data_IF_057246917344
#
_entry.id   IF_057246917344
#
_cell.length_a   1.000
_cell.length_b   1.000
_cell.length_c   1.000
_cell.angle_alpha   90.00
_cell.angle_beta   90.00
_cell.angle_gamma   90.00
#
_symmetry.space_group_name_H-M   'P 1'
#
loop_
_entity.id
_entity.type
_entity.pdbx_description
1 polymer ?
#
# COMPACT_ATOMS: atom_id res chain seq x y z
N UNK A 1 -5.37 -0.41 3.15
CA UNK A 1 -4.69 1.14 3.11
C UNK A 1 -4.13 1.53 1.88
N UNK A 2 -3.44 0.80 1.05
CA UNK A 2 -2.79 1.19 -0.10
C UNK A 2 -3.56 1.33 -1.38
N UNK A 3 -4.62 0.30 -1.54
CA UNK A 3 -5.14 0.26 -3.15
C UNK A 3 -4.51 -0.48 -4.15
N UNK A 4 -3.52 -0.84 -3.51
CA UNK A 4 -2.54 -1.89 -4.90
C UNK A 4 -3.22 -3.14 -4.90
N UNK A 5 -2.36 -3.83 -6.04
CA UNK A 5 -3.04 -5.37 -6.42
C UNK A 5 -2.51 -6.47 -5.57
N UNK A 6 -2.80 -7.09 -5.37
CA UNK A 6 -2.23 -8.21 -4.57
C UNK A 6 -0.47 -8.75 -5.54
N UNK A 7 -0.46 -8.87 -6.51
CA UNK A 7 0.94 -9.80 -6.92
C UNK A 7 1.72 -8.06 -6.82
N UNK A 8 1.18 -7.23 -7.20
CA UNK A 8 2.16 -5.65 -6.58
C UNK A 8 2.79 -5.84 -5.63
N UNK A 9 1.91 -6.05 -4.22
CA UNK A 9 2.13 -6.19 -3.38
C UNK A 9 3.54 -7.47 -2.79
N UNK A 10 3.34 -8.38 -3.08
CA UNK A 10 4.09 -9.54 -3.36
C UNK A 10 5.38 -9.49 -3.73
N UNK A 11 5.03 -8.49 -5.00
CA UNK A 11 6.58 -8.57 -5.32
C UNK A 11 7.35 -7.46 -4.61
N UNK A 12 6.78 -6.55 -3.75
CA UNK A 12 7.79 -5.36 -3.30
C UNK A 12 8.59 -5.99 -2.89
N UNK A 13 9.88 -4.86 -2.98
CA UNK A 13 11.47 -5.26 -2.15
C UNK A 13 11.47 -3.87 -1.36
N UNK A 14 12.61 -3.98 -0.44
CA UNK A 14 13.43 -3.20 0.33
C UNK A 14 13.95 -1.66 -0.44
N UNK A 15 13.89 -1.72 -1.35
CA UNK A 15 14.60 -1.00 -2.52
C UNK A 15 13.51 -0.15 -2.93
N UNK A 16 12.14 -0.75 -2.94
CA UNK A 16 11.31 -0.43 -3.83
C UNK A 16 10.45 1.16 -2.56
N UNK A 17 10.61 0.87 -1.41
CA UNK A 17 10.26 1.56 -0.23
C UNK A 17 11.35 2.54 0.45
N UNK A 18 11.28 3.70 0.27
CA UNK A 18 11.57 4.78 1.06
C UNK A 18 10.98 5.53 2.24
N UNK A 19 11.33 5.05 3.33
CA UNK A 19 11.47 5.03 4.61
C UNK A 19 11.66 7.21 4.97
N UNK A 20 12.40 7.71 4.57
CA UNK A 20 12.64 8.89 4.64
C UNK A 20 12.61 9.61 3.66
N UNK A 21 11.59 9.29 2.56
CA UNK A 21 10.78 10.25 1.62
C UNK A 21 9.03 9.86 2.17
N UNK A 22 9.29 8.64 2.32
CA UNK A 22 7.30 8.30 2.69
C UNK A 22 7.10 8.19 1.43
N UNK A 23 7.69 7.65 0.55
CA UNK A 23 7.41 7.06 -0.81
C UNK A 23 7.39 5.55 -0.80
N UNK A 24 6.56 4.88 -1.87
CA UNK A 24 6.61 3.82 -1.97
C UNK A 24 6.93 3.47 -3.86
N UNK A 25 7.53 3.14 -4.42
CA UNK A 25 7.61 2.22 -5.85
C UNK A 25 6.67 0.83 -6.03
N UNK A 26 5.65 1.16 -7.07
CA UNK A 26 5.12 -0.10 -7.16
C UNK A 26 5.06 -0.54 -8.72
N UNK A 27 5.79 -1.65 -9.72
CA UNK A 27 5.88 -1.73 -10.59
C UNK A 27 4.16 -2.45 -10.67
N UNK A 28 3.85 -1.49 -12.04
CA UNK A 28 2.77 -1.80 -12.52
C UNK A 28 2.69 -2.75 -13.43
N UNK A 29 1.99 -3.44 -14.28
CA UNK A 29 1.38 -4.34 -15.09
C UNK A 29 1.66 -3.15 -16.55
N UNK A 30 0.31 -2.09 -16.36
CA UNK A 30 0.15 -0.87 -16.61
C UNK A 30 1.28 0.10 -17.76
N UNK A 31 1.91 0.19 -16.73
CA UNK A 31 2.93 1.45 -17.18
C UNK A 31 4.24 0.54 -16.15
N UNK A 32 5.67 1.32 -16.49
CA UNK A 32 6.77 0.70 -16.03
C UNK A 32 6.53 0.19 -14.31
N UNK A 33 6.15 1.41 -13.84
CA UNK A 33 6.05 1.79 -12.32
C UNK A 33 5.32 3.31 -12.10
N UNK A 34 4.67 3.18 -10.34
CA UNK A 34 4.11 4.32 -10.49
C UNK A 34 4.68 4.22 -9.00
N UNK A 35 4.78 5.49 -8.65
CA UNK A 35 4.60 6.29 -7.30
C UNK A 35 3.78 6.76 -6.32
N UNK A 36 3.84 6.08 -5.20
CA UNK A 36 2.70 6.30 -4.20
C UNK A 36 3.68 7.15 -2.88
N UNK A 37 2.68 7.23 -2.12
CA UNK A 37 2.60 7.91 -0.13
C UNK A 37 3.16 6.52 0.11
N UNK A 38 3.92 6.03 1.11
CA UNK A 38 3.79 5.28 2.17
C UNK A 38 3.39 6.35 3.35
N UNK A 39 1.93 5.75 3.62
CA UNK A 39 1.21 6.39 4.96
C UNK A 39 1.65 5.77 5.96
N UNK A 40 2.07 6.79 6.95
CA UNK A 40 2.91 6.62 8.11
C UNK A 40 2.16 5.20 8.96
N UNK A 41 1.21 5.05 9.22
CA UNK A 41 0.56 3.40 9.97
C UNK A 41 1.48 1.87 8.65
N UNK A 42 1.39 2.42 7.52
CA UNK A 42 1.56 1.27 6.62
C UNK A 42 3.58 1.46 6.80
N UNK A 43 3.80 2.60 6.94
CA UNK A 43 5.49 2.68 7.28
C UNK A 43 5.66 1.92 8.24
N UNK A 44 4.68 2.36 9.71
CA UNK A 44 5.13 1.57 11.15
C UNK A 44 5.13 0.00 11.09
N UNK A 45 4.05 -0.44 9.77
CA UNK A 45 3.87 -1.88 9.88
C UNK A 45 4.87 -2.68 8.69
N UNK A 46 4.95 -2.20 7.89
CA UNK A 46 6.43 -3.10 7.05
C UNK A 46 7.57 -2.23 7.69
N UNK A 47 8.29 -1.41 8.77
CA UNK A 47 9.38 -1.13 9.50
C UNK A 47 9.29 -2.26 10.40
N UNK A 48 8.40 -3.00 10.98
CA UNK A 48 8.19 -4.03 12.19
C UNK A 48 8.10 -5.89 11.57
N UNK A 49 8.80 -5.42 10.25
CA UNK A 49 8.69 -6.65 8.83
C UNK A 49 10.66 -7.15 9.59
N UNK A 50 10.73 -8.28 9.29
CA UNK A 50 11.54 -8.88 9.14
C UNK A 50 12.49 -8.84 7.54
N UNK A 51 13.93 -8.43 7.77
CA UNK A 51 14.83 -7.91 6.02
C UNK A 51 15.61 -9.19 6.75
N UNK A 52 14.71 -10.47 5.41
CA UNK A 52 15.98 -11.63 5.93
C UNK A 52 16.35 -11.71 4.77
N UNK A 53 15.44 -11.38 3.63
CA UNK A 53 16.31 -11.03 1.66
C UNK A 53 15.53 -9.64 1.14
N UNK A 54 15.66 -9.80 0.02
CA UNK A 54 15.53 -8.72 -0.79
C UNK A 54 14.05 -8.21 -0.70
N UNK A 55 13.42 -9.10 -0.59
CA UNK A 55 11.89 -9.32 -0.62
C UNK A 55 10.93 -8.29 0.82
N UNK A 56 10.07 -7.62 0.92
CA UNK A 56 9.29 -7.30 2.21
C UNK A 56 8.80 -8.30 2.54
N UNK A 57 7.70 -9.15 2.12
CA UNK A 57 7.29 -10.20 2.25
C UNK A 57 7.69 -10.75 1.71
N UNK A 58 8.97 -11.84 2.81
CA UNK A 58 9.92 -12.80 2.18
C UNK A 58 8.95 -14.34 3.45
N UNK A 59 9.43 -14.80 2.44
CA UNK A 59 9.01 -16.95 2.78
C UNK A 59 10.30 -17.50 2.61
N UNK A 60 10.65 -17.94 4.17
CA UNK A 60 11.74 -19.11 3.89
C UNK A 60 11.74 -19.99 3.02
N UNK A 61 11.12 -20.88 2.82
CA UNK A 61 10.27 -22.35 2.59
C UNK A 61 10.34 -21.54 1.12
N UNK A 62 9.84 -20.43 -0.02
CA UNK A 62 9.74 -20.29 -1.30
C UNK A 62 11.05 -20.52 -1.72
N UNK A 63 11.24 -21.34 -2.96
CA UNK A 63 12.48 -21.30 -3.83
C UNK A 63 12.36 -19.54 -4.40
N UNK A 64 11.03 -18.52 -4.59
CA UNK A 64 11.18 -17.28 -5.10
C UNK A 64 11.85 -16.88 -4.03
N UNK A 65 11.85 -17.26 -2.33
CA UNK A 65 12.24 -16.13 -1.58
C UNK A 65 11.15 -15.27 -1.37
N UNK A 66 10.12 -15.27 -1.47
CA UNK A 66 8.81 -14.35 -1.43
C UNK A 66 7.77 -15.45 -0.92
N UNK A 67 6.92 -14.48 -0.55
CA UNK A 67 5.75 -15.04 -0.04
C UNK A 67 4.52 -14.51 -1.36
N UNK A 68 4.47 -15.39 -1.94
CA UNK A 68 3.48 -15.64 -3.06
C UNK A 68 2.16 -15.49 -3.21
N UNK A 69 1.65 -16.28 -2.52
CA UNK A 69 0.09 -16.20 -2.24
C UNK A 69 -0.03 -15.90 -0.82
N UNK A 70 -0.67 -15.05 -0.42
CA UNK A 70 -1.31 -14.72 0.74
C UNK A 70 -2.61 -14.86 1.24
N UNK A 71 -3.21 -15.52 0.22
CA UNK A 71 -4.61 -16.56 0.38
C UNK A 71 -4.89 -17.06 1.90
N UNK A 72 -3.76 -17.91 2.33
CA UNK A 72 -3.63 -19.02 3.51
C UNK A 72 -4.03 -17.62 4.27
N UNK A 73 -3.18 -16.70 4.52
CA UNK A 73 -2.95 -16.27 5.84
C UNK A 73 -4.08 -15.29 6.29
N UNK A 74 -4.76 -14.39 4.55
CA UNK A 74 -5.93 -13.85 4.49
C UNK A 74 -7.34 -14.76 4.50
N UNK A 75 -7.58 -16.06 4.30
CA UNK A 75 -8.74 -16.61 4.26
C UNK A 75 -8.44 -16.99 6.22
N UNK A 76 -7.43 -17.09 7.58
CA UNK A 76 -7.54 -17.28 8.36
C UNK A 76 -7.72 -16.31 9.07
N UNK A 77 -7.66 -14.65 8.81
CA UNK A 77 -7.59 -13.84 9.55
C UNK A 77 -8.96 -13.53 9.28
N UNK A 78 -9.35 -13.61 8.12
CA UNK A 78 -11.32 -13.36 7.48
C UNK A 78 -12.09 -14.34 8.71
N UNK A 79 -11.44 -15.25 8.90
CA UNK A 79 -12.23 -16.35 9.97
C UNK A 79 -12.25 -16.08 11.16
N UNK A 80 -11.05 -15.46 11.70
CA UNK A 80 -11.76 -14.95 12.97
C UNK A 80 -11.97 -14.03 13.11
N UNK A 81 -11.99 -12.89 12.23
CA UNK A 81 -13.01 -11.69 12.33
C UNK A 81 -14.70 -12.27 11.75
N UNK A 82 -14.65 -12.90 11.15
CA UNK A 82 -16.09 -13.61 11.06
C UNK A 82 -16.50 -12.80 10.25
N UNK A 83 -15.59 -12.23 9.18
CA UNK A 83 -15.70 -11.85 7.44
C UNK A 83 -15.95 -12.65 6.62
N UNK A 84 -16.73 -12.30 5.09
CA UNK A 84 -16.30 -13.33 4.46
C UNK A 84 -15.72 -11.99 3.12
N UNK A 85 -14.63 -12.05 2.98
CA UNK A 85 -13.53 -10.72 2.15
C UNK A 85 -12.75 -11.59 1.49
N UNK A 86 -12.51 -10.91 0.10
CA UNK A 86 -11.59 -11.46 -0.65
C UNK A 86 -10.61 -10.33 -0.83
N UNK A 87 -8.95 -10.53 -1.33
CA UNK A 87 -8.15 -9.74 -1.29
C UNK A 87 -8.45 -8.19 -2.63
N UNK A 88 -9.23 -9.17 -3.66
CA UNK A 88 -10.01 -8.14 -4.58
C UNK A 88 -10.76 -7.14 -3.85
N UNK A 89 -11.72 -7.99 -2.72
CA UNK A 89 -12.95 -7.12 -2.22
C UNK A 89 -12.48 -5.98 -1.36
N UNK A 90 -11.04 -6.15 -0.46
CA UNK A 90 -10.36 -5.46 0.01
C UNK A 90 -9.78 -3.78 -1.17
N UNK A 91 -9.58 -3.98 -2.19
CA UNK A 91 -9.20 -3.40 -3.56
C UNK A 91 -10.34 -2.77 -3.42
N UNK A 92 -11.56 -3.42 -4.03
CA UNK A 92 -12.84 -2.69 -4.19
C UNK A 92 -12.69 -1.87 -2.95
N UNK A 93 -13.10 -2.37 -1.72
CA UNK A 93 -13.38 -1.63 -0.51
C UNK A 93 -12.65 -0.22 -0.23
N UNK A 94 -11.45 -0.15 -0.70
CA UNK A 94 -10.60 1.09 -0.62
C UNK A 94 -10.93 1.85 -1.80
N UNK A 95 -11.37 1.82 -2.99
CA UNK A 95 -11.64 2.93 -3.68
C UNK A 95 -13.46 3.25 -3.15
N UNK A 96 -14.43 2.45 -2.78
CA UNK A 96 -15.56 2.62 -2.01
C UNK A 96 -15.13 3.80 -1.13
N UNK A 97 -13.97 3.30 0.26
CA UNK A 97 -13.66 4.23 1.44
C UNK A 97 -13.12 5.83 0.86
N UNK A 98 -12.62 5.69 -0.10
CA UNK A 98 -12.08 6.92 -1.04
C UNK A 98 -13.40 8.02 -1.35
N UNK A 99 -14.45 7.39 -1.47
CA UNK A 99 -15.66 8.51 -1.83
C UNK A 99 -16.07 9.02 -0.31
N UNK A 100 -16.32 8.47 0.41
CA UNK A 100 -16.18 8.97 2.36
C UNK A 100 -15.67 10.13 2.30
N UNK A 101 -14.48 9.93 2.27
CA UNK A 101 -13.45 11.14 2.21
C UNK A 101 -13.62 12.17 1.49
N UNK A 102 -14.25 11.88 0.37
CA UNK A 102 -14.54 13.05 -0.99
C UNK A 102 -13.04 13.16 -1.68
N UNK A 103 -12.57 12.20 -1.95
CA UNK A 103 -11.16 11.62 -2.75
C UNK A 103 -11.65 12.00 -3.94
N UNK A 104 -10.74 12.78 -5.07
CA UNK A 104 -11.24 12.58 -5.98
C UNK A 104 -10.78 11.79 -6.87
N UNK A 105 -11.79 11.17 -8.01
CA UNK A 105 -11.43 10.26 -8.65
C UNK A 105 -10.13 9.52 -8.79
N UNK A 106 -9.64 10.58 -10.15
CA UNK A 106 -8.43 10.72 -9.98
C UNK A 106 -7.40 10.45 -9.37
N UNK A 107 -6.99 10.53 -8.23
CA UNK A 107 -6.71 10.82 -7.29
C UNK A 107 -6.27 9.29 -6.81
N UNK A 108 -7.85 8.77 -6.96
CA UNK A 108 -8.22 7.20 -6.44
C UNK A 108 -7.20 6.33 -7.31
N UNK A 109 -7.82 6.59 -8.69
CA UNK A 109 -7.46 5.97 -10.03
C UNK A 109 -5.67 5.54 -10.02
N UNK A 110 -4.86 6.96 -9.43
CA UNK A 110 -3.76 7.16 -9.19
C UNK A 110 -2.95 6.17 -8.65
N UNK A 111 -3.45 6.38 -7.26
CA UNK A 111 -3.22 4.96 -5.90
C UNK A 111 -3.20 3.94 -6.52
N UNK A 112 -4.48 3.59 -7.16
CA UNK A 112 -4.87 2.28 -6.88
C UNK A 112 -3.91 1.77 -8.94
N UNK A 113 -3.22 2.60 -9.27
CA UNK A 113 -3.19 2.38 -10.77
C UNK A 113 -3.82 1.91 -11.90
N UNK A 114 -5.08 2.85 -11.68
CA UNK A 114 -5.89 2.47 -12.74
C UNK A 114 -5.43 3.34 -14.06
N UNK A 115 -5.80 2.67 -15.36
CA UNK A 115 -5.63 2.81 -16.41
C UNK A 115 -6.60 4.14 -16.87
N UNK A 116 -5.86 5.20 -17.08
CA UNK A 116 -6.80 6.55 -17.54
C UNK A 116 -7.67 6.36 -18.45
N UNK A 117 -9.45 6.77 -18.13
CA UNK A 117 -10.31 6.09 -18.74
C UNK A 117 -10.51 7.71 -19.70
N UNK A 118 -10.69 8.10 -20.60
CA UNK A 118 -10.89 9.19 -21.55
C UNK A 118 -9.80 9.90 -22.46
N UNK A 119 -9.86 10.82 -22.90
CA UNK A 119 -9.28 11.13 -23.75
C UNK A 119 -8.29 12.46 -23.08
N UNK A 120 -9.19 12.73 -21.93
CA UNK A 120 -8.84 14.42 -20.89
C UNK A 120 -7.78 13.88 -19.72
N UNK A 121 -8.36 12.51 -19.78
CA UNK A 121 -7.25 11.80 -18.13
C UNK A 121 -5.83 11.23 -19.24
N UNK A 122 -5.91 10.70 -20.62
CA UNK A 122 -4.95 9.95 -21.26
C UNK A 122 -3.66 11.23 -21.59
N UNK A 123 -4.15 12.62 -21.73
CA UNK A 123 -3.19 13.90 -21.97
C UNK A 123 -3.17 14.59 -20.74
N UNK A 124 -3.01 14.79 -19.68
CA UNK A 124 -3.13 15.13 -18.32
C UNK A 124 -3.01 14.93 -16.96
N UNK A 125 -1.73 15.30 -16.51
CA UNK A 125 -1.61 15.27 -15.23
C UNK A 125 -0.84 13.47 -14.47
N UNK A 126 0.40 13.23 -14.53
CA UNK A 126 0.67 12.84 -13.32
C UNK A 126 1.06 13.74 -12.09
N UNK A 127 0.10 13.58 -11.13
CA UNK A 127 -0.08 13.93 -10.02
C UNK A 127 1.05 14.21 -9.26
N UNK A 128 1.50 15.02 -8.84
CA UNK A 128 2.61 14.87 -8.00
C UNK A 128 2.75 14.25 -6.68
N UNK A 129 3.35 13.33 -6.10
CA UNK A 129 3.68 12.68 -4.88
C UNK A 129 2.75 13.26 -3.73
N UNK A 130 3.35 14.71 -3.47
CA UNK A 130 2.81 14.96 -2.40
C UNK A 130 1.48 15.15 -2.41
N UNK A 131 0.53 15.50 -3.44
CA UNK A 131 -0.48 15.57 -3.45
C UNK A 131 -1.51 14.46 -3.43
N UNK A 132 -0.93 13.56 -3.67
CA UNK A 132 -1.69 12.06 -3.93
C UNK A 132 -1.21 11.64 -1.67
N UNK A 133 -0.06 12.16 -1.35
CA UNK A 133 0.17 11.86 0.04
C UNK A 133 -0.93 12.81 1.44
N UNK A 134 -1.37 13.88 0.97
CA UNK A 134 -2.42 14.43 1.74
C UNK A 134 -3.79 13.87 1.55
N UNK A 135 -4.17 12.89 0.34
CA UNK A 135 -5.32 12.35 0.06
C UNK A 135 -5.06 10.84 0.71
N UNK A 136 -3.60 9.99 0.97
CA UNK A 136 -3.80 8.68 1.63
C UNK A 136 -3.27 8.81 2.39
N UNK A 137 -2.83 10.05 3.40
CA UNK A 137 -2.79 9.69 4.99
C UNK A 137 -4.26 10.54 5.54
N UNK A 138 -5.09 11.34 4.75
CA UNK A 138 -6.80 11.40 5.45
C UNK A 138 -7.19 10.28 5.43
N UNK A 139 -7.16 8.83 4.02
CA UNK A 139 -8.12 7.92 4.03
C UNK A 139 -7.34 6.75 5.23
N UNK A 140 -6.15 6.86 5.35
CA UNK A 140 -5.42 6.54 6.69
C UNK A 140 -6.24 6.47 7.64
N UNK A 141 -5.87 7.98 7.97
CA UNK A 141 -6.22 8.09 9.30
C UNK A 141 -8.13 7.94 9.78
N UNK A 142 -8.72 8.09 8.98
CA UNK A 142 -9.93 7.74 9.08
C UNK A 142 -10.15 6.32 8.76
N UNK A 143 -9.34 5.75 7.90
CA UNK A 143 -9.33 3.72 8.66
C UNK A 143 -9.04 3.49 10.08
N UNK A 144 -8.10 4.50 10.60
CA UNK A 144 -7.71 4.20 11.75
C UNK A 144 -8.73 4.46 13.31
N UNK A 145 -9.44 5.68 12.61
CA UNK A 145 -10.17 6.31 13.68
C UNK A 145 -11.29 5.61 13.96
N UNK A 146 -11.93 5.00 12.04
CA UNK A 146 -13.09 3.84 12.05
C UNK A 146 -12.69 2.64 12.72
N UNK A 147 -11.40 2.00 13.17
CA UNK A 147 -10.86 0.91 13.63
C UNK A 147 -10.86 1.24 14.88
N UNK A 148 -11.41 2.07 15.80
CA UNK A 148 -10.28 2.38 16.80
C UNK A 148 -8.92 1.97 17.47
N UNK A 149 -8.09 2.25 16.60
CA UNK A 149 -6.66 1.99 16.54
C UNK A 149 -5.81 3.84 16.94
N UNK A 150 -5.51 3.92 17.98
CA UNK A 150 -4.82 5.35 18.36
C UNK A 150 -3.36 4.91 17.57
N UNK A 151 -2.75 5.26 16.74
CA UNK A 151 -1.69 5.54 16.48
C UNK A 151 -0.79 7.16 16.15
N UNK A 152 -0.07 7.20 17.25
CA UNK A 152 1.70 8.74 17.10
C UNK A 152 2.21 8.18 16.29
N UNK A 153 2.24 8.41 14.60
CA UNK A 153 3.38 8.20 14.15
C UNK A 153 4.53 8.53 14.88
N UNK A 154 5.67 8.04 15.28
CA UNK A 154 6.76 8.25 15.58
C UNK A 154 7.55 6.84 14.86
N UNK A 155 7.83 6.67 13.76
CA UNK A 155 8.88 6.02 13.16
C UNK A 155 10.09 6.02 13.54
N UNK A 156 10.24 5.55 14.67
CA UNK A 156 11.64 4.73 14.93
C UNK A 156 12.69 4.81 13.72
N UNK A 157 13.33 5.71 13.47
CA UNK A 157 14.38 5.59 12.50
C UNK A 157 15.49 4.87 13.57
N UNK A 158 15.40 3.51 13.48
CA UNK A 158 16.62 2.54 13.87
C UNK A 158 17.85 2.74 12.62
N UNK A 159 18.66 3.79 13.15
CA UNK A 159 20.38 4.29 12.30
C UNK A 159 20.99 3.05 13.10
N UNK A 160 21.14 1.79 12.09
CA UNK A 160 22.04 1.13 12.77
C UNK A 160 23.22 1.70 11.89
N UNK A 161 23.91 1.96 12.88
CA UNK A 161 25.05 2.68 12.54
C UNK A 161 26.22 1.50 11.79
N UNK A 162 26.56 1.51 11.10
CA UNK A 162 27.67 0.09 10.26
C UNK A 162 29.25 0.88 10.72
N UNK A 163 29.54 -0.16 11.54
CA UNK A 163 30.71 0.07 12.08
C UNK A 163 31.78 -0.22 10.94
#
# INVERSE_FOLDING_TARGET
MAGARREEIACLRWQDIDFQWNSLTINDKVDDFRIISLTPYVAYLLASLPRRNKQVFSSPTAVSGRLADPSIAHRKACAIAGLELTLHGLRRSFANLCEWIEMPSGITAQIQGHKPQGVREQNYIRRPLDLLRVWHVKIESWILERAGIEFEGKIKSSLHAVK
#
